data_IF_748916559023
#
_entry.id   IF_748916559023
#
_cell.length_a   1.000
_cell.length_b   1.000
_cell.length_c   1.000
_cell.angle_alpha   90.00
_cell.angle_beta   90.00
_cell.angle_gamma   90.00
#
_symmetry.space_group_name_H-M   'P 1'
#
loop_
_entity.id
_entity.type
_entity.pdbx_description
1 polymer ?
#
# COMPACT_ATOMS: atom_id res chain seq x y z
N UNK A 1 3.64 -34.05 -12.83
CA UNK A 1 2.94 -32.89 -12.51
C UNK A 1 2.40 -32.13 -14.06
N UNK A 2 1.25 -32.44 -15.07
CA UNK A 2 1.19 -32.20 -15.78
C UNK A 2 1.49 -30.82 -16.28
N UNK A 3 2.49 -30.39 -17.49
CA UNK A 3 2.07 -28.99 -17.76
C UNK A 3 0.80 -29.01 -18.50
N UNK A 4 -0.01 -27.82 -17.87
CA UNK A 4 -1.16 -27.32 -17.82
C UNK A 4 -0.68 -26.50 -19.22
N UNK A 5 -0.98 -26.75 -20.92
CA UNK A 5 -1.29 -26.18 -21.81
C UNK A 5 -1.47 -24.52 -22.02
N UNK A 6 -1.13 -23.86 -22.72
CA UNK A 6 -1.28 -22.44 -23.10
C UNK A 6 -2.73 -21.90 -23.39
N UNK A 7 -3.09 -22.91 -23.71
CA UNK A 7 -3.99 -23.19 -24.33
C UNK A 7 -5.60 -23.53 -23.36
N UNK A 8 -5.18 -24.47 -22.66
CA UNK A 8 -5.74 -24.83 -21.56
C UNK A 8 -5.79 -24.09 -20.38
N UNK A 9 -4.93 -22.65 -20.15
CA UNK A 9 -4.55 -21.95 -18.99
C UNK A 9 -5.30 -20.72 -19.12
N UNK A 10 -5.32 -20.57 -20.53
CA UNK A 10 -6.40 -19.37 -20.75
C UNK A 10 -7.67 -19.71 -21.08
N UNK A 11 -8.29 -21.05 -21.21
CA UNK A 11 -9.73 -21.38 -21.13
C UNK A 11 -10.18 -21.30 -19.88
N UNK A 12 -9.18 -22.01 -18.82
CA UNK A 12 -9.35 -22.22 -17.49
C UNK A 12 -9.94 -20.55 -16.65
N UNK A 13 -8.68 -19.61 -17.06
CA UNK A 13 -9.04 -17.97 -16.67
C UNK A 13 -9.98 -17.81 -17.50
N UNK A 14 -10.36 -17.68 -18.61
CA UNK A 14 -11.91 -17.11 -19.14
C UNK A 14 -12.85 -17.83 -18.41
N UNK A 15 -13.20 -18.83 -18.22
CA UNK A 15 -14.13 -19.69 -17.77
C UNK A 15 -14.59 -18.77 -16.24
N UNK A 16 -13.31 -19.14 -15.57
CA UNK A 16 -12.98 -18.42 -14.01
C UNK A 16 -13.96 -17.04 -13.63
N UNK A 17 -13.37 -16.27 -14.85
CA UNK A 17 -13.61 -14.85 -14.88
C UNK A 17 -15.53 -14.90 -15.00
N UNK A 18 -15.59 -15.97 -16.35
CA UNK A 18 -17.23 -15.67 -16.54
C UNK A 18 -18.15 -16.05 -15.29
N UNK A 19 -17.25 -17.22 -14.62
CA UNK A 19 -18.59 -17.55 -13.33
C UNK A 19 -18.63 -16.20 -12.23
N UNK A 20 -17.14 -16.10 -11.91
CA UNK A 20 -17.19 -14.48 -10.75
C UNK A 20 -18.06 -13.77 -11.14
N UNK A 21 -18.07 -12.98 -12.60
CA UNK A 21 -18.56 -11.85 -13.49
C UNK A 21 -20.07 -12.06 -13.07
N UNK A 22 -20.50 -13.26 -13.13
CA UNK A 22 -21.85 -13.29 -13.89
C UNK A 22 -22.04 -13.34 -15.22
N UNK A 23 -21.29 -12.45 -15.79
CA UNK A 23 -21.34 -12.16 -17.47
C UNK A 23 -20.83 -13.12 -18.42
N UNK A 24 -21.53 -13.26 -19.35
CA UNK A 24 -20.97 -14.62 -20.39
C UNK A 24 -20.18 -13.14 -21.78
N UNK A 25 -18.84 -12.64 -21.12
CA UNK A 25 -18.25 -11.82 -21.41
C UNK A 25 -17.22 -12.77 -22.32
N UNK A 26 -16.61 -12.06 -23.42
CA UNK A 26 -15.83 -12.68 -24.34
C UNK A 26 -14.52 -11.97 -24.08
N UNK A 27 -13.10 -12.51 -23.50
CA UNK A 27 -12.26 -11.40 -23.58
C UNK A 27 -11.66 -11.31 -24.91
N UNK A 28 -11.32 -9.56 -24.72
CA UNK A 28 -10.62 -9.27 -25.95
C UNK A 28 -9.49 -9.46 -25.73
N UNK A 29 -9.07 -9.59 -27.80
CA UNK A 29 -7.48 -9.68 -27.80
C UNK A 29 -6.05 -9.19 -27.02
N UNK A 30 -6.53 -7.93 -26.36
CA UNK A 30 -5.76 -7.43 -25.38
C UNK A 30 -5.61 -8.68 -24.16
N UNK A 31 -6.51 -8.46 -23.72
CA UNK A 31 -6.60 -9.82 -22.62
C UNK A 31 -6.39 -10.92 -22.83
N UNK A 32 -6.30 -11.86 -23.64
CA UNK A 32 -6.34 -12.75 -24.16
C UNK A 32 -4.43 -13.02 -24.23
N UNK A 33 -4.15 -11.45 -24.79
CA UNK A 33 -2.66 -11.91 -25.02
C UNK A 33 -1.59 -11.36 -23.21
N UNK A 34 -2.04 -10.81 -22.61
CA UNK A 34 -1.85 -10.33 -21.55
C UNK A 34 -2.36 -11.91 -20.49
N UNK A 35 -2.96 -12.79 -20.59
CA UNK A 35 -3.32 -14.52 -19.99
C UNK A 35 -1.66 -15.17 -20.92
N UNK A 36 -1.70 -15.03 -22.18
CA UNK A 36 -0.53 -15.58 -22.84
C UNK A 36 0.79 -15.35 -22.10
N UNK A 37 1.16 -13.61 -21.43
CA UNK A 37 1.94 -13.22 -21.16
C UNK A 37 2.35 -13.63 -19.61
N UNK A 38 1.24 -13.92 -18.86
CA UNK A 38 1.28 -14.37 -17.05
C UNK A 38 1.78 -15.60 -17.71
N UNK A 39 1.36 -17.06 -18.36
CA UNK A 39 1.72 -18.19 -18.51
C UNK A 39 3.11 -17.88 -19.65
N UNK A 40 3.19 -17.46 -20.22
CA UNK A 40 4.89 -17.25 -20.31
C UNK A 40 6.04 -16.74 -19.05
N UNK A 41 5.61 -16.08 -18.43
CA UNK A 41 5.75 -15.69 -17.14
C UNK A 41 5.62 -16.93 -15.89
N UNK A 42 5.46 -17.65 -16.26
CA UNK A 42 5.01 -19.18 -15.09
C UNK A 42 4.58 -18.71 -14.10
N UNK A 43 3.69 -18.03 -13.98
CA UNK A 43 2.60 -17.56 -13.04
C UNK A 43 1.63 -18.37 -12.85
N UNK A 44 2.22 -19.19 -11.64
CA UNK A 44 0.71 -20.00 -11.31
C UNK A 44 -0.58 -19.79 -11.18
N UNK A 45 -1.23 -20.98 -12.27
CA UNK A 45 -2.72 -20.68 -12.31
C UNK A 45 -3.37 -20.11 -10.52
N UNK A 46 -3.12 -21.13 -9.70
CA UNK A 46 -4.45 -20.69 -8.98
C UNK A 46 -3.84 -19.56 -8.30
N UNK A 47 -2.82 -18.52 -8.45
CA UNK A 47 -2.54 -17.50 -7.85
C UNK A 47 -3.05 -16.17 -8.89
N UNK A 48 -3.17 -16.51 -10.13
CA UNK A 48 -3.68 -15.76 -10.77
C UNK A 48 -5.34 -15.67 -10.16
N UNK A 49 -5.67 -17.36 -10.79
CA UNK A 49 -7.41 -17.35 -9.98
C UNK A 49 -7.72 -15.78 -8.40
N UNK A 50 -6.93 -16.38 -7.35
CA UNK A 50 -7.20 -15.38 -6.30
C UNK A 50 -6.57 -13.87 -6.73
N UNK A 51 -5.91 -13.84 -7.34
CA UNK A 51 -5.63 -12.17 -7.38
C UNK A 51 -7.03 -11.58 -8.22
N UNK A 52 -7.61 -12.43 -9.14
CA UNK A 52 -8.87 -11.81 -10.11
C UNK A 52 -10.17 -11.86 -9.30
N UNK A 53 -10.46 -13.20 -8.47
CA UNK A 53 -11.49 -12.71 -7.55
C UNK A 53 -11.34 -12.15 -6.36
N UNK A 54 -10.38 -11.57 -5.54
CA UNK A 54 -10.02 -9.99 -5.34
C UNK A 54 -10.70 -9.24 -5.33
N UNK A 55 -9.79 -9.13 -7.02
CA UNK A 55 -10.57 -7.79 -7.63
C UNK A 55 -11.65 -7.91 -8.15
N UNK A 56 -12.34 -8.34 -8.48
CA UNK A 56 -14.18 -8.97 -8.79
C UNK A 56 -14.48 -8.65 -7.28
N UNK A 57 -14.64 -8.84 -6.47
CA UNK A 57 -15.27 -8.61 -5.30
C UNK A 57 -15.16 -7.46 -4.37
N UNK A 58 -13.83 -6.68 -5.14
CA UNK A 58 -13.81 -5.17 -4.50
C UNK A 58 -14.74 -4.04 -5.34
N UNK A 59 -15.35 -4.30 -6.53
CA UNK A 59 -16.20 -3.98 -7.33
C UNK A 59 -17.88 -4.25 -6.94
N UNK A 60 -18.34 -3.23 -6.46
CA UNK A 60 -19.82 -3.89 -6.43
C UNK A 60 -20.97 -4.58 -7.31
N UNK A 61 -21.50 -5.26 -6.80
CA UNK A 61 -22.09 -6.51 -8.12
C UNK A 61 -22.46 -5.92 -9.12
N UNK A 62 -23.44 -4.67 -9.07
CA UNK A 62 -23.98 -4.09 -10.10
C UNK A 62 -22.57 -3.46 -11.16
N UNK A 63 -21.69 -2.97 -10.85
CA UNK A 63 -20.07 -2.64 -11.48
C UNK A 63 -19.23 -3.84 -11.78
N UNK A 64 -19.58 -5.06 -11.31
CA UNK A 64 -18.60 -6.00 -12.24
C UNK A 64 -18.48 -6.48 -13.36
N UNK A 65 -18.96 -6.01 -14.16
CA UNK A 65 -19.22 -6.09 -15.78
C UNK A 65 -17.82 -4.69 -16.13
N UNK A 66 -17.52 -3.90 -15.06
CA UNK A 66 -16.22 -3.01 -15.63
C UNK A 66 -14.99 -3.58 -15.42
N UNK A 67 -14.99 -4.91 -14.71
CA UNK A 67 -13.49 -5.36 -14.46
C UNK A 67 -13.28 -6.17 -15.55
N UNK A 68 -11.52 -5.95 -15.99
CA UNK A 68 -10.76 -5.92 -16.98
C UNK A 68 -9.37 -6.68 -16.91
N UNK A 69 -9.08 -7.71 -17.25
CA UNK A 69 -7.91 -8.68 -16.67
C UNK A 69 -6.56 -7.63 -17.08
N UNK A 70 -6.68 -6.20 -17.40
CA UNK A 70 -5.87 -5.19 -17.47
C UNK A 70 -5.81 -4.73 -15.94
N UNK A 71 -6.66 -4.66 -15.26
CA UNK A 71 -6.58 -4.07 -13.89
C UNK A 71 -5.07 -5.34 -12.62
N UNK A 72 -5.24 -6.34 -13.22
CA UNK A 72 -4.58 -7.55 -12.77
C UNK A 72 -2.85 -7.60 -13.07
N UNK A 73 -2.76 -6.66 -13.89
CA UNK A 73 -1.50 -6.60 -14.48
C UNK A 73 -0.67 -5.48 -13.50
N UNK A 74 -1.57 -4.40 -13.39
CA UNK A 74 -1.02 -3.26 -12.19
C UNK A 74 -0.88 -3.61 -11.24
N UNK A 75 -1.94 -4.85 -10.54
CA UNK A 75 -1.71 -5.46 -9.51
C UNK A 75 -0.08 -6.52 -9.26
N UNK A 76 0.12 -7.54 -10.03
CA UNK A 76 1.09 -7.78 -10.37
C UNK A 76 2.44 -7.10 -10.73
N UNK A 77 2.41 -5.91 -10.59
CA UNK A 77 3.41 -5.17 -11.31
C UNK A 77 3.53 -4.35 -9.62
N UNK A 78 2.94 -3.81 -9.67
CA UNK A 78 2.67 -3.02 -8.06
C UNK A 78 3.09 -4.37 -6.63
N UNK A 79 2.94 -5.68 -7.16
CA UNK A 79 3.64 -6.76 -5.85
C UNK A 79 5.01 -6.97 -6.29
N UNK A 80 5.46 -6.76 -7.66
CA UNK A 80 6.90 -7.01 -8.38
C UNK A 80 7.67 -5.60 -7.91
N UNK A 81 7.00 -4.13 -7.45
CA UNK A 81 7.76 -2.66 -7.43
C UNK A 81 7.04 -2.63 -6.01
N UNK A 82 6.57 -3.47 -5.08
CA UNK A 82 6.43 -3.14 -3.61
C UNK A 82 7.85 -3.24 -2.86
N UNK A 83 7.57 -1.79 -2.28
CA UNK A 83 9.53 -2.16 -1.31
C UNK A 83 9.36 -3.32 -0.87
N UNK A 84 10.18 -4.35 -0.43
CA UNK A 84 9.85 -5.69 0.19
C UNK A 84 9.44 -5.63 1.26
N UNK A 85 8.18 -6.21 1.59
CA UNK A 85 7.38 -6.28 2.28
C UNK A 85 8.09 -6.86 3.50
N UNK A 86 8.24 -5.55 4.29
CA UNK A 86 9.25 -5.10 5.50
C UNK A 86 8.50 -6.67 6.40
N UNK A 87 10.12 -7.53 6.00
CA UNK A 87 9.68 -8.44 7.43
C UNK A 87 9.00 -8.35 8.69
N UNK A 88 7.73 -9.17 9.06
CA UNK A 88 7.28 -8.44 10.21
C UNK A 88 7.88 -8.48 11.00
N UNK A 89 8.92 -7.83 11.54
CA UNK A 89 9.96 -7.91 12.46
C UNK A 89 9.25 -8.80 14.12
N UNK A 90 10.09 -9.62 14.59
CA UNK A 90 9.35 -9.90 15.90
C UNK A 90 8.59 -8.48 16.41
N UNK A 91 8.07 -8.85 17.63
CA UNK A 91 7.22 -8.03 18.33
C UNK A 91 8.27 -7.49 19.41
N UNK A 92 9.28 -8.33 19.78
CA UNK A 92 11.16 -8.05 20.46
C UNK A 92 11.59 -7.04 19.66
N UNK A 93 12.12 -7.62 18.37
CA UNK A 93 12.79 -6.57 17.29
C UNK A 93 12.14 -5.14 17.16
N UNK A 94 10.81 -4.97 17.31
CA UNK A 94 10.10 -3.86 17.13
C UNK A 94 10.24 -3.26 18.05
N UNK A 95 10.10 -3.02 19.79
CA UNK A 95 9.70 -3.01 20.66
C UNK A 95 11.52 -2.42 20.71
N UNK A 96 12.34 -3.26 20.98
CA UNK A 96 13.96 -3.07 21.07
C UNK A 96 14.17 -1.55 20.24
N UNK A 97 13.67 -1.64 18.59
CA UNK A 97 14.19 -0.74 18.08
C UNK A 97 13.32 1.01 18.52
N UNK A 98 11.88 0.11 18.89
CA UNK A 98 11.40 1.87 19.47
C UNK A 98 12.14 2.35 21.14
N UNK A 99 12.68 1.83 21.72
CA UNK A 99 12.97 2.18 22.89
C UNK A 99 14.57 2.42 22.56
N UNK A 100 15.39 1.98 21.68
CA UNK A 100 16.42 3.27 21.09
C UNK A 100 16.06 4.64 21.05
N UNK A 101 14.95 4.23 20.24
CA UNK A 101 14.22 5.95 19.36
C UNK A 101 13.63 7.12 20.70
N UNK A 102 12.93 6.03 21.30
CA UNK A 102 12.76 6.97 22.59
C UNK A 102 13.39 7.39 23.48
N UNK A 103 14.35 6.07 24.22
CA UNK A 103 15.48 7.04 24.68
C UNK A 103 16.60 8.12 24.24
N UNK A 104 16.62 7.70 23.19
CA UNK A 104 17.81 8.88 22.27
C UNK A 104 16.90 10.26 21.97
N UNK A 105 15.89 10.38 21.79
CA UNK A 105 14.86 11.10 21.90
C UNK A 105 14.55 11.97 23.01
N UNK A 106 14.18 11.54 24.32
CA UNK A 106 13.85 11.39 25.56
C UNK A 106 12.41 11.43 25.30
N UNK A 107 11.53 10.62 25.10
CA UNK A 107 10.27 10.32 24.60
C UNK A 107 9.94 9.80 25.68
N UNK A 108 8.95 9.90 26.38
CA UNK A 108 7.99 9.03 27.67
C UNK A 108 7.55 7.94 27.25
N UNK A 109 7.73 6.70 27.60
CA UNK A 109 7.59 5.05 27.47
C UNK A 109 6.53 4.67 27.04
N UNK A 110 5.36 5.73 27.85
CA UNK A 110 3.91 5.28 27.38
C UNK A 110 3.76 5.57 26.10
N UNK A 111 4.47 6.26 25.13
CA UNK A 111 4.27 6.08 23.99
C UNK A 111 4.47 4.73 23.50
N UNK A 112 5.25 4.11 23.79
CA UNK A 112 4.98 2.64 23.62
C UNK A 112 4.18 1.76 23.68
N UNK A 113 2.72 2.24 24.50
CA UNK A 113 1.76 1.40 24.81
C UNK A 113 0.27 1.59 23.91
N UNK A 114 0.66 0.30 22.77
CA UNK A 114 -0.57 -0.14 21.79
C UNK A 114 -0.84 -1.11 21.82
N UNK A 115 -0.95 -1.70 22.97
CA UNK A 115 -1.35 -3.14 23.39
C UNK A 115 -3.02 -3.63 22.45
N UNK A 116 -3.52 -2.94 22.47
CA UNK A 116 -5.20 -2.58 21.81
C UNK A 116 -4.93 -2.76 20.06
N UNK A 117 -3.54 -2.36 19.85
CA UNK A 117 -3.30 -2.11 18.21
C UNK A 117 -3.10 -3.61 17.56
N UNK A 118 -3.62 -4.25 16.89
CA UNK A 118 -3.11 -5.28 15.80
C UNK A 118 -1.85 -5.43 15.32
N UNK A 119 -1.21 -6.48 15.71
CA UNK A 119 0.43 -6.39 15.78
C UNK A 119 0.80 -5.67 14.13
N UNK A 120 0.10 -6.29 12.72
CA UNK A 120 0.44 -5.41 11.89
C UNK A 120 0.64 -3.99 11.81
N UNK A 121 -0.27 -3.46 12.59
CA UNK A 121 -0.27 -1.90 12.82
C UNK A 121 0.69 -1.25 13.73
N UNK A 122 0.95 -1.75 15.16
CA UNK A 122 2.09 -1.67 16.03
C UNK A 122 3.06 -0.12 15.48
N UNK A 123 3.85 -0.74 14.56
CA UNK A 123 5.18 0.01 14.45
C UNK A 123 4.53 1.40 13.93
N UNK A 124 3.74 1.31 13.25
CA UNK A 124 3.02 2.85 12.46
C UNK A 124 2.47 3.41 13.53
N UNK A 125 1.32 2.72 14.51
CA UNK A 125 1.00 3.51 15.67
C UNK A 125 1.91 4.28 16.82
N UNK A 126 3.02 3.29 16.73
CA UNK A 126 4.08 3.91 17.41
C UNK A 126 4.92 4.72 16.70
N UNK A 127 4.89 4.99 15.62
CA UNK A 127 5.67 6.19 14.91
C UNK A 127 4.70 7.61 14.49
N UNK A 128 3.40 7.39 14.72
CA UNK A 128 2.54 7.91 14.78
C UNK A 128 2.54 8.87 16.08
N UNK A 129 2.29 8.10 17.12
CA UNK A 129 2.57 8.93 18.66
C UNK A 129 3.84 9.37 18.96
N UNK A 130 4.89 9.01 18.32
CA UNK A 130 6.42 9.21 18.71
C UNK A 130 6.45 10.66 18.06
N UNK A 131 5.77 10.80 15.83
CA UNK A 131 5.74 12.39 15.49
C UNK A 131 4.97 13.65 16.19
N UNK A 132 3.80 12.69 16.55
CA UNK A 132 2.67 13.91 17.50
C UNK A 132 3.54 14.56 18.76
N UNK A 133 4.14 13.35 19.37
CA UNK A 133 4.68 13.99 20.42
C UNK A 133 5.68 15.00 20.39
N UNK A 134 6.80 14.38 18.96
CA UNK A 134 8.15 15.54 18.45
C UNK A 134 7.49 16.84 18.15
N UNK A 135 5.82 17.16 17.63
CA UNK A 135 5.32 18.16 17.08
C UNK A 135 5.01 18.98 18.32
N UNK A 136 3.87 18.08 19.05
CA UNK A 136 3.62 19.21 20.23
C UNK A 136 4.42 19.59 20.90
N UNK A 137 6.21 18.94 21.09
CA UNK A 137 7.01 19.62 22.34
C UNK A 137 8.56 20.18 21.11
N UNK A 138 8.04 20.71 20.16
CA UNK A 138 8.33 21.76 18.92
C UNK A 138 8.85 23.35 19.42
N UNK A 139 9.47 23.94 19.54
CA UNK A 139 9.53 25.23 19.78
C UNK A 139 8.96 25.84 18.87
N UNK A 140 7.96 26.95 19.05
CA UNK A 140 6.86 27.17 18.43
C UNK A 140 7.96 28.17 16.75
N UNK A 141 8.81 28.39 16.99
CA UNK A 141 9.58 29.43 15.80
C UNK A 141 9.63 28.12 14.93
N UNK A 142 10.27 26.63 15.22
CA UNK A 142 10.41 25.92 14.11
C UNK A 142 8.96 25.12 13.84
N UNK A 143 8.06 25.25 14.57
CA UNK A 143 7.10 25.24 14.09
C UNK A 143 6.79 25.85 12.61
N UNK A 144 6.19 27.21 12.50
CA UNK A 144 6.31 28.07 11.93
C UNK A 144 7.18 28.16 10.77
N UNK A 145 8.85 27.30 10.57
CA UNK A 145 9.74 27.11 9.85
C UNK A 145 8.87 25.59 9.19
N UNK A 146 8.51 25.07 9.69
CA UNK A 146 8.18 23.38 8.93
C UNK A 146 6.98 23.52 8.26
N UNK A 147 5.78 24.86 8.95
CA UNK A 147 4.88 25.15 8.19
C UNK A 147 5.10 25.62 7.21
N UNK A 148 6.11 26.72 7.14
CA UNK A 148 6.27 27.70 5.87
C UNK A 148 7.23 26.78 4.66
N UNK A 149 7.93 25.96 5.18
CA UNK A 149 8.42 25.25 4.24
C UNK A 149 7.61 24.06 3.52
N UNK A 150 6.55 23.15 4.45
CA UNK A 150 5.50 22.66 3.92
C UNK A 150 4.73 23.11 3.15
N UNK A 151 3.91 24.70 3.12
CA UNK A 151 3.39 25.50 2.26
C UNK A 151 4.29 25.76 0.93
N UNK A 152 5.61 26.32 0.78
CA UNK A 152 6.30 26.20 -0.43
C UNK A 152 6.20 25.04 -1.39
N UNK A 153 6.63 23.92 -0.76
CA UNK A 153 6.39 22.93 -1.16
C UNK A 153 5.55 22.29 -2.23
N UNK A 154 4.36 22.72 -1.52
CA UNK A 154 2.89 22.65 -2.33
C UNK A 154 3.11 23.54 -2.99
N UNK A 155 2.75 25.08 -3.21
CA UNK A 155 2.94 25.98 -4.38
C UNK A 155 3.33 25.07 -5.57
N UNK A 156 5.32 24.90 -5.44
CA UNK A 156 5.88 24.33 -6.44
C UNK A 156 5.60 22.88 -7.14
N UNK A 157 4.65 22.22 -5.95
CA UNK A 157 4.60 20.59 -6.75
C UNK A 157 3.23 20.05 -7.10
N UNK A 158 2.51 21.25 -6.51
CA UNK A 158 0.86 20.69 -6.15
C UNK A 158 0.22 22.03 -6.96
N UNK A 159 0.83 22.59 -8.25
CA UNK A 159 -0.36 23.08 -8.67
C UNK A 159 -1.40 21.96 -9.76
N UNK A 160 -2.61 22.79 -8.97
CA UNK A 160 -3.98 21.73 -9.87
C UNK A 160 -4.54 20.19 -9.33
N UNK A 161 -4.42 19.53 -8.18
CA UNK A 161 -5.61 18.48 -7.79
C UNK A 161 -6.39 19.02 -6.84
N UNK A 162 -7.64 18.69 -6.49
CA UNK A 162 -8.41 19.12 -5.85
C UNK A 162 -8.04 17.93 -4.22
N UNK A 163 -7.31 18.22 -3.74
CA UNK A 163 -6.82 18.12 -2.33
C UNK A 163 -6.44 18.39 -1.39
N UNK A 164 -7.43 18.32 -0.04
CA UNK A 164 -7.55 19.24 1.09
C UNK A 164 -5.82 20.14 1.15
N UNK A 165 -5.62 21.02 0.88
CA UNK A 165 -4.48 21.39 1.50
C UNK A 165 -3.82 21.28 2.81
N UNK A 166 -4.53 21.23 3.87
CA UNK A 166 -4.40 21.42 4.99
C UNK A 166 -4.23 19.41 5.49
N UNK A 167 -4.52 18.89 4.73
CA UNK A 167 -4.05 17.27 4.93
C UNK A 167 -2.43 16.81 3.85
N UNK A 168 -2.39 18.00 2.89
CA UNK A 168 -1.37 17.63 2.24
C UNK A 168 0.05 18.30 3.38
N UNK A 169 0.16 19.41 3.85
CA UNK A 169 0.69 20.47 4.95
C UNK A 169 1.25 19.26 6.06
N UNK A 170 -0.21 18.64 6.26
CA UNK A 170 0.38 17.54 8.07
C UNK A 170 1.20 16.51 7.32
N UNK A 171 0.91 16.11 6.23
CA UNK A 171 2.01 14.63 5.75
C UNK A 171 3.32 15.30 5.49
N UNK A 172 3.16 16.39 4.57
CA UNK A 172 4.76 16.64 4.39
C UNK A 172 5.13 17.41 5.77
N UNK A 173 4.66 18.00 7.05
CA UNK A 173 5.16 17.95 8.03
C UNK A 173 5.65 16.63 8.79
N UNK A 174 5.01 15.55 8.74
CA UNK A 174 4.96 14.54 9.27
C UNK A 174 6.17 13.47 8.46
N UNK A 175 6.66 13.71 7.46
CA UNK A 175 7.73 13.30 6.64
C UNK A 175 9.03 13.77 7.13
N UNK A 176 8.82 15.27 7.51
CA UNK A 176 9.85 16.33 7.23
C UNK A 176 11.05 15.94 8.77
N UNK A 177 9.48 15.66 9.94
CA UNK A 177 9.89 15.03 10.86
C UNK A 177 10.35 14.53 11.12
N UNK A 178 9.77 13.21 10.64
CA UNK A 178 10.74 11.78 10.47
C UNK A 178 12.33 11.81 9.77
N UNK A 179 12.52 12.68 8.83
CA UNK A 179 13.73 12.98 8.21
C UNK A 179 14.63 13.65 9.61
N UNK A 180 14.39 14.37 9.95
CA UNK A 180 15.38 15.56 11.40
C UNK A 180 15.50 14.43 12.26
N UNK A 181 14.71 13.85 12.74
CA UNK A 181 14.79 12.69 13.90
C UNK A 181 15.20 11.02 13.40
N UNK A 182 15.39 11.00 12.14
CA UNK A 182 15.53 9.91 11.92
C UNK A 182 15.10 8.63 12.01
N UNK A 183 14.03 8.37 11.89
CA UNK A 183 12.58 7.77 12.25
C UNK A 183 11.88 7.15 10.82
#
# INVERSE_FOLDING_TARGET
MDKITQEAYIKELTDFIKEKTGINRFLSSKEKSLIKKFYSENIPLERLKKIIESEIISYPQSKRKKFSVLSIEKKLSHQKNSPPQRKIRSEEESNNRWKKVIERLNIPPEILNVEKVESAFRDFEIERRVVSYLWKNLPENEKKKLQEEAKREIKKKFVAQNIDPKKVIKSLIYTKLKKIYNI
#
